data_IF_132138594548
#
_entry.id   IF_132138594548
#
_cell.length_a   1.000
_cell.length_b   1.000
_cell.length_c   1.000
_cell.angle_alpha   90.00
_cell.angle_beta   90.00
_cell.angle_gamma   90.00
#
_symmetry.space_group_name_H-M   'P 1'
#
loop_
_entity.id
_entity.type
_entity.pdbx_description
1 polymer ?
#
# COMPACT_ATOMS: atom_id res chain seq x y z
N UNK A 1 20.96 0.20 -33.49
CA UNK A 1 20.59 1.10 -32.45
C UNK A 1 19.24 1.93 -32.48
N UNK A 2 18.08 1.41 -31.94
CA UNK A 2 17.12 2.58 -32.20
C UNK A 2 17.78 3.52 -31.29
N UNK A 3 17.65 4.63 -31.73
CA UNK A 3 17.80 6.17 -31.55
C UNK A 3 16.97 6.30 -29.43
N UNK A 4 18.10 6.68 -28.80
CA UNK A 4 16.85 7.04 -27.25
C UNK A 4 15.57 7.41 -27.63
N UNK A 5 15.45 8.10 -28.74
CA UNK A 5 14.32 8.96 -28.80
C UNK A 5 12.91 7.93 -29.24
N UNK A 6 13.24 6.86 -29.33
CA UNK A 6 12.31 5.76 -29.68
C UNK A 6 11.73 4.74 -29.05
N UNK A 7 12.45 4.57 -27.95
CA UNK A 7 12.05 3.87 -26.84
C UNK A 7 11.33 4.63 -25.91
N UNK A 8 9.82 4.20 -25.85
CA UNK A 8 8.52 4.56 -25.31
C UNK A 8 9.09 4.14 -23.83
N UNK A 9 9.09 5.03 -22.76
CA UNK A 9 9.99 3.90 -21.07
C UNK A 9 8.40 4.11 -20.77
N UNK A 10 8.46 2.64 -19.46
CA UNK A 10 7.75 2.48 -18.53
C UNK A 10 6.91 3.61 -17.67
N UNK A 11 5.59 4.60 -17.98
CA UNK A 11 5.34 5.67 -17.09
C UNK A 11 5.49 5.63 -15.53
N UNK A 12 4.99 4.46 -15.02
CA UNK A 12 5.08 3.79 -13.60
C UNK A 12 6.63 4.30 -13.11
N UNK A 13 7.58 3.28 -13.59
CA UNK A 13 8.77 3.13 -13.13
C UNK A 13 9.70 4.68 -13.52
N UNK A 14 9.76 5.43 -14.41
CA UNK A 14 10.49 6.63 -14.87
C UNK A 14 9.80 7.82 -13.65
N UNK A 15 8.15 8.03 -13.82
CA UNK A 15 7.54 9.14 -13.32
C UNK A 15 7.09 9.01 -11.66
N UNK A 16 6.99 7.72 -11.55
CA UNK A 16 6.50 7.51 -10.26
C UNK A 16 7.00 7.22 -9.31
N UNK A 17 7.64 6.05 -9.75
CA UNK A 17 8.62 4.72 -8.57
C UNK A 17 9.40 5.75 -8.04
N UNK A 18 9.59 5.09 -7.08
CA UNK A 18 11.25 5.45 -6.18
C UNK A 18 12.33 4.76 -6.72
N UNK A 19 13.46 5.57 -6.65
CA UNK A 19 14.78 4.59 -7.17
C UNK A 19 14.63 3.69 -6.23
N UNK A 20 14.48 3.52 -5.20
CA UNK A 20 14.89 1.98 -4.80
C UNK A 20 13.88 1.07 -4.65
N UNK A 21 12.28 1.17 -5.57
CA UNK A 21 11.58 0.11 -6.45
C UNK A 21 11.94 0.04 -7.45
N UNK A 22 12.74 1.30 -8.41
CA UNK A 22 13.28 1.09 -9.69
C UNK A 22 14.77 -0.02 -9.62
N UNK A 23 15.03 -0.19 -8.46
CA UNK A 23 16.46 -0.48 -8.31
C UNK A 23 15.94 -2.60 -8.21
N UNK A 24 14.73 -2.68 -7.69
CA UNK A 24 14.40 -3.87 -7.33
C UNK A 24 14.07 -4.77 -8.94
N UNK A 25 13.06 -4.07 -9.42
CA UNK A 25 13.04 -4.54 -10.78
C UNK A 25 13.72 -4.21 -11.65
N UNK A 26 14.91 -3.06 -11.99
CA UNK A 26 15.74 -3.49 -13.31
C UNK A 26 16.31 -4.32 -13.46
N UNK A 27 16.91 -4.44 -14.60
CA UNK A 27 17.65 -5.45 -15.56
C UNK A 27 18.85 -5.91 -14.88
N UNK A 28 19.34 -4.68 -14.14
CA UNK A 28 20.94 -4.57 -13.33
C UNK A 28 20.45 -5.02 -12.29
N UNK A 29 19.45 -4.93 -11.93
CA UNK A 29 19.05 -5.69 -9.92
C UNK A 29 18.51 -6.85 -9.89
N UNK A 30 18.07 -7.36 -11.44
CA UNK A 30 17.57 -9.20 -11.32
C UNK A 30 18.53 -10.13 -11.59
N UNK A 31 19.54 -9.13 -12.73
CA UNK A 31 21.23 -10.03 -12.46
C UNK A 31 21.94 -10.24 -11.48
N UNK A 32 21.61 -9.40 -10.87
CA UNK A 32 22.54 -9.33 -9.40
C UNK A 32 22.39 -10.46 -8.61
N UNK A 33 21.07 -10.45 -8.59
CA UNK A 33 20.14 -11.33 -7.78
C UNK A 33 20.09 -12.70 -8.49
N UNK A 34 20.22 -13.28 -9.65
CA UNK A 34 20.45 -14.38 -10.34
C UNK A 34 22.08 -14.90 -10.00
N UNK A 35 22.92 -13.62 -10.28
CA UNK A 35 24.24 -14.17 -9.86
C UNK A 35 24.66 -14.57 -7.96
N UNK A 36 24.00 -13.57 -7.39
CA UNK A 36 24.14 -13.88 -5.79
C UNK A 36 23.21 -15.25 -5.65
N UNK A 37 22.60 -15.98 -6.32
CA UNK A 37 21.60 -17.12 -5.91
C UNK A 37 22.56 -18.06 -6.92
N UNK A 38 22.89 -18.00 -8.20
CA UNK A 38 23.76 -18.97 -8.64
C UNK A 38 25.14 -19.18 -7.68
N UNK A 39 25.98 -18.39 -7.07
CA UNK A 39 26.63 -18.20 -5.98
C UNK A 39 26.69 -19.19 -4.65
N UNK A 40 25.80 -18.95 -4.54
CA UNK A 40 24.78 -19.45 -3.22
C UNK A 40 24.83 -20.95 -3.55
N UNK A 41 24.23 -21.00 -4.77
CA UNK A 41 24.02 -22.75 -4.86
C UNK A 41 25.06 -23.32 -5.26
N UNK A 42 26.12 -22.83 -5.77
CA UNK A 42 27.26 -23.51 -6.39
C UNK A 42 28.50 -23.72 -4.92
N UNK A 43 28.03 -22.54 -4.02
CA UNK A 43 28.89 -23.08 -2.35
C UNK A 43 28.34 -23.83 -1.99
N UNK A 44 27.06 -23.92 -1.58
CA UNK A 44 26.21 -25.43 -0.94
C UNK A 44 26.67 -26.42 -1.85
N UNK A 45 26.11 -26.64 -3.13
CA UNK A 45 27.09 -27.74 -3.86
C UNK A 45 28.31 -28.63 -3.77
N UNK A 46 29.47 -27.65 -3.34
CA UNK A 46 31.06 -27.55 -3.05
C UNK A 46 30.89 -28.03 -1.58
N UNK A 47 30.18 -27.27 -0.73
CA UNK A 47 29.90 -27.70 1.25
C UNK A 47 29.53 -29.54 1.38
N UNK A 48 28.49 -29.75 0.03
CA UNK A 48 27.80 -31.12 0.21
C UNK A 48 28.46 -32.34 -0.41
N UNK A 49 29.76 -31.96 -1.16
CA UNK A 49 30.83 -32.58 -1.92
C UNK A 49 30.68 -33.06 -2.81
N UNK A 50 30.43 -31.60 -4.08
CA UNK A 50 30.39 -31.76 -5.58
C UNK A 50 32.04 -31.05 -5.58
N UNK A 51 32.40 -31.45 -6.36
CA UNK A 51 34.25 -31.39 -6.64
C UNK A 51 34.11 -30.03 -8.02
N UNK A 52 33.99 -28.85 -7.17
CA UNK A 52 34.21 -27.15 -7.47
C UNK A 52 34.76 -26.84 -6.92
N UNK A 53 36.07 -26.07 -7.42
CA UNK A 53 37.28 -25.73 -7.15
C UNK A 53 36.96 -24.58 -6.13
N UNK A 54 37.44 -24.28 -4.65
CA UNK A 54 37.36 -23.10 -4.55
C UNK A 54 37.82 -21.23 -4.95
N UNK A 55 38.92 -21.89 -6.01
CA UNK A 55 39.21 -20.61 -7.12
C UNK A 55 38.37 -20.03 -7.81
N UNK A 56 37.12 -21.54 -8.55
CA UNK A 56 36.34 -21.00 -9.30
C UNK A 56 35.16 -20.13 -8.66
N UNK A 57 34.99 -20.35 -7.54
CA UNK A 57 33.92 -19.78 -6.64
C UNK A 57 34.49 -18.13 -6.58
N UNK A 58 35.40 -17.97 -6.33
CA UNK A 58 36.29 -16.68 -6.21
C UNK A 58 36.79 -16.45 -7.35
N UNK A 59 36.51 -16.55 -8.65
CA UNK A 59 36.73 -16.05 -10.43
C UNK A 59 35.45 -15.10 -10.11
N UNK A 60 33.98 -15.89 -9.84
CA UNK A 60 32.61 -15.80 -9.79
C UNK A 60 32.46 -14.54 -8.93
N UNK A 61 32.99 -14.54 -8.17
CA UNK A 61 32.66 -13.54 -6.47
C UNK A 61 33.40 -11.94 -7.29
N UNK A 62 34.64 -11.90 -7.60
CA UNK A 62 35.40 -11.31 -8.09
C UNK A 62 34.77 -10.08 -9.76
N UNK A 63 33.73 -11.04 -10.13
CA UNK A 63 33.26 -10.65 -11.52
C UNK A 63 32.17 -10.11 -11.14
N UNK A 64 31.23 -11.01 -10.48
CA UNK A 64 29.80 -11.03 -10.06
C UNK A 64 28.64 -9.40 -10.16
N UNK A 65 29.21 -8.47 -9.95
CA UNK A 65 29.02 -7.29 -10.10
C UNK A 65 29.48 -6.19 -11.41
N UNK A 66 29.99 -7.20 -12.51
CA UNK A 66 30.93 -6.53 -13.55
C UNK A 66 29.54 -7.20 -14.69
N UNK A 67 28.35 -6.31 -14.44
CA UNK A 67 27.61 -6.59 -15.25
C UNK A 67 27.14 -5.92 -16.76
N UNK A 68 27.30 -6.63 -17.81
CA UNK A 68 27.31 -6.41 -19.17
C UNK A 68 25.81 -6.86 -19.65
N UNK A 69 24.98 -5.33 -19.69
CA UNK A 69 23.73 -5.98 -20.18
C UNK A 69 23.78 -6.32 -22.03
N UNK A 70 24.64 -5.05 -22.58
CA UNK A 70 24.65 -5.31 -24.26
C UNK A 70 25.37 -6.70 -24.53
N UNK A 71 26.49 -7.14 -23.44
CA UNK A 71 26.97 -8.72 -23.98
C UNK A 71 25.63 -9.31 -24.33
N UNK A 72 24.87 -9.67 -23.02
CA UNK A 72 23.86 -10.55 -22.70
C UNK A 72 22.70 -10.49 -23.56
N UNK A 73 22.81 -8.77 -24.12
CA UNK A 73 21.95 -8.91 -25.03
C UNK A 73 22.06 -9.37 -26.50
N UNK A 74 23.38 -9.37 -27.07
CA UNK A 74 23.56 -9.92 -27.99
C UNK A 74 23.76 -11.22 -28.16
N UNK A 75 24.07 -11.95 -27.26
CA UNK A 75 24.60 -12.93 -27.03
C UNK A 75 22.64 -14.09 -27.06
N UNK A 76 21.89 -13.25 -26.28
CA UNK A 76 20.24 -13.56 -26.40
C UNK A 76 19.76 -13.48 -27.77
N UNK A 77 19.88 -12.32 -28.43
CA UNK A 77 19.44 -12.13 -29.93
C UNK A 77 20.07 -13.91 -30.78
N UNK A 78 21.28 -14.30 -30.22
CA UNK A 78 21.80 -15.36 -31.08
C UNK A 78 21.34 -16.75 -30.67
N UNK A 79 21.26 -17.24 -29.29
CA UNK A 79 20.50 -18.05 -28.47
C UNK A 79 19.64 -18.15 -28.66
N UNK A 80 18.69 -16.90 -29.15
CA UNK A 80 16.98 -17.25 -28.59
C UNK A 80 16.65 -17.39 -27.62
N UNK A 81 17.65 -17.62 -25.79
CA UNK A 81 16.87 -18.56 -24.90
C UNK A 81 18.01 -16.97 -24.12
N UNK A 82 16.77 -16.29 -22.65
CA UNK A 82 17.44 -15.44 -21.75
C UNK A 82 18.51 -15.97 -20.86
N UNK A 83 17.60 -16.81 -19.61
CA UNK A 83 18.55 -17.68 -19.31
C UNK A 83 19.78 -18.12 -19.91
N UNK A 84 20.52 -18.58 -20.63
CA UNK A 84 21.40 -19.40 -21.36
C UNK A 84 22.92 -17.93 -21.55
N UNK A 85 22.08 -16.99 -22.04
CA UNK A 85 22.53 -15.89 -22.68
C UNK A 85 23.12 -15.25 -21.21
N UNK A 86 22.53 -15.06 -20.07
CA UNK A 86 23.25 -15.29 -18.56
C UNK A 86 24.36 -15.59 -18.18
N UNK A 87 24.15 -17.06 -18.81
CA UNK A 87 25.21 -18.31 -18.09
C UNK A 87 26.27 -17.67 -18.81
N UNK A 88 26.27 -17.66 -19.93
CA UNK A 88 27.57 -17.18 -21.01
C UNK A 88 28.07 -16.46 -20.87
N UNK A 89 27.36 -15.16 -20.35
CA UNK A 89 28.00 -13.84 -20.15
C UNK A 89 29.27 -14.07 -18.81
N UNK A 90 28.02 -14.79 -17.83
CA UNK A 90 28.89 -14.58 -16.46
C UNK A 90 30.38 -15.88 -16.36
N UNK A 91 30.47 -16.83 -17.08
CA UNK A 91 30.81 -17.83 -17.23
C UNK A 91 32.18 -17.12 -17.93
N UNK A 92 32.03 -16.13 -18.81
CA UNK A 92 33.37 -15.89 -20.04
C UNK A 92 33.72 -14.82 -19.28
N UNK A 93 33.05 -13.79 -18.28
CA UNK A 93 33.52 -13.01 -17.38
C UNK A 93 34.30 -13.44 -16.31
N UNK A 94 34.12 -14.77 -15.71
CA UNK A 94 34.71 -16.04 -14.85
C UNK A 94 35.75 -16.62 -15.25
N UNK A 95 35.60 -16.70 -16.51
CA UNK A 95 37.10 -17.96 -17.31
C UNK A 95 36.43 -19.42 -16.37
N UNK A 96 35.03 -19.44 -16.70
CA UNK A 96 35.03 -20.81 -15.67
C UNK A 96 33.25 -21.04 -16.10
N UNK A 97 33.29 -22.64 -15.78
CA UNK A 97 31.75 -23.47 -15.84
C UNK A 97 31.30 -23.96 -15.01
N UNK A 98 30.90 -23.44 -13.53
CA UNK A 98 30.50 -24.16 -12.47
C UNK A 98 29.38 -23.70 -12.06
N UNK A 99 28.55 -22.61 -12.94
CA UNK A 99 27.20 -22.34 -12.14
C UNK A 99 26.26 -22.96 -12.95
N UNK A 100 25.12 -22.66 -12.63
CA UNK A 100 23.07 -23.79 -12.99
C UNK A 100 23.87 -25.21 -12.98
N UNK A 101 24.67 -26.10 -12.62
CA UNK A 101 24.80 -27.26 -12.57
C UNK A 101 23.58 -28.08 -11.72
N UNK A 102 22.98 -28.98 -12.44
CA UNK A 102 21.59 -29.47 -11.94
C UNK A 102 20.21 -28.77 -11.75
N UNK A 103 20.13 -27.53 -12.47
CA UNK A 103 19.12 -26.37 -12.42
C UNK A 103 18.67 -26.25 -14.00
N UNK A 104 17.25 -26.18 -13.64
CA UNK A 104 16.69 -25.54 -15.04
C UNK A 104 16.52 -24.09 -14.79
N UNK A 105 16.30 -23.38 -15.87
CA UNK A 105 15.80 -21.96 -16.31
C UNK A 105 14.87 -21.32 -15.08
N UNK A 106 13.75 -22.16 -14.71
CA UNK A 106 12.38 -22.18 -13.69
C UNK A 106 13.73 -21.84 -12.45
N UNK A 107 14.27 -22.56 -12.02
CA UNK A 107 15.14 -22.60 -10.50
C UNK A 107 15.71 -21.30 -10.55
N UNK A 108 16.06 -20.58 -11.24
CA UNK A 108 16.80 -19.32 -11.28
C UNK A 108 15.49 -18.63 -11.36
N UNK A 109 14.33 -17.88 -12.61
CA UNK A 109 13.60 -17.04 -12.58
C UNK A 109 12.54 -17.31 -11.82
N UNK A 110 12.45 -18.04 -11.37
CA UNK A 110 10.93 -18.07 -10.13
C UNK A 110 11.49 -17.89 -9.12
N UNK A 111 12.33 -18.28 -8.61
CA UNK A 111 13.27 -17.85 -7.32
C UNK A 111 13.68 -15.86 -7.41
N UNK A 112 14.24 -16.24 -7.97
CA UNK A 112 14.29 -14.44 -8.53
C UNK A 112 13.33 -13.77 -8.41
N UNK A 113 12.26 -13.50 -9.20
CA UNK A 113 11.16 -12.79 -9.38
C UNK A 113 10.47 -12.89 -7.86
N UNK A 114 9.85 -14.25 -7.16
CA UNK A 114 9.74 -13.86 -6.09
C UNK A 114 10.63 -13.22 -5.10
N UNK A 115 12.08 -13.61 -5.16
CA UNK A 115 12.58 -12.15 -4.33
C UNK A 115 12.66 -10.98 -4.81
N UNK A 116 12.18 -9.97 -6.03
CA UNK A 116 11.59 -9.41 -6.12
C UNK A 116 10.40 -8.64 -5.88
N UNK A 117 9.31 -9.41 -6.00
CA UNK A 117 8.17 -9.37 -5.23
C UNK A 117 8.67 -9.10 -3.71
N UNK A 118 8.96 -10.14 -2.97
CA UNK A 118 9.08 -10.16 -1.69
C UNK A 118 9.99 -8.39 -1.41
N UNK A 119 10.58 -8.16 -1.45
CA UNK A 119 11.77 -6.90 -1.48
C UNK A 119 10.41 -5.93 -1.70
N UNK A 120 9.75 -5.89 -2.83
CA UNK A 120 8.87 -4.97 -2.98
C UNK A 120 8.28 -4.81 -2.22
N UNK A 121 7.30 -5.81 -1.58
CA UNK A 121 6.35 -5.94 -0.27
C UNK A 121 7.04 -5.19 0.75
N UNK A 122 8.26 -5.51 1.17
CA UNK A 122 9.03 -5.31 2.49
C UNK A 122 9.17 -4.05 2.00
N UNK A 123 9.99 -3.12 1.05
CA UNK A 123 10.05 -1.51 0.96
C UNK A 123 8.39 -1.01 1.24
N UNK A 124 7.57 -1.25 0.60
CA UNK A 124 6.12 -0.64 0.54
C UNK A 124 5.46 -0.63 2.05
N UNK A 125 5.71 -2.22 2.85
CA UNK A 125 5.36 -2.19 4.32
C UNK A 125 6.40 -1.06 5.35
N UNK A 126 7.24 -0.81 5.23
CA UNK A 126 8.06 0.31 5.21
C UNK A 126 7.47 2.15 5.42
N UNK A 127 6.88 2.20 3.74
CA UNK A 127 6.35 3.41 3.68
C UNK A 127 4.79 3.18 4.08
N UNK A 128 4.15 2.30 4.27
CA UNK A 128 2.69 1.81 4.88
C UNK A 128 2.55 2.36 6.73
N UNK A 129 4.04 1.78 7.32
CA UNK A 129 4.30 2.13 8.32
C UNK A 129 5.42 3.29 8.33
N UNK A 130 5.51 4.68 7.15
CA UNK A 130 5.93 5.68 7.58
C UNK A 130 4.53 6.46 7.42
N UNK A 131 3.28 6.34 7.27
CA UNK A 131 2.18 7.13 6.36
C UNK A 131 1.39 6.97 7.85
N UNK A 132 1.55 5.78 8.85
CA UNK A 132 0.59 5.47 10.03
C UNK A 132 1.43 6.53 10.64
N UNK A 133 2.55 6.31 10.79
CA UNK A 133 3.28 7.71 11.96
C UNK A 133 2.91 8.83 11.69
N UNK A 134 3.08 9.25 10.18
CA UNK A 134 2.19 10.76 9.69
C UNK A 134 0.70 11.00 10.11
N UNK A 135 -0.05 9.59 9.66
CA UNK A 135 -1.80 9.88 10.19
C UNK A 135 -1.56 9.96 11.89
N UNK A 136 -0.65 9.12 12.59
CA UNK A 136 -0.84 9.52 13.94
C UNK A 136 -0.61 10.83 14.82
N UNK A 137 0.83 11.08 14.10
CA UNK A 137 1.16 12.72 14.37
C UNK A 137 -0.05 13.81 13.92
N UNK A 138 -0.78 13.72 13.12
CA UNK A 138 -1.31 14.86 12.95
C UNK A 138 -2.84 14.45 13.52
N UNK A 139 -3.21 13.51 14.00
CA UNK A 139 -4.43 13.12 14.92
C UNK A 139 -3.84 13.68 15.87
N UNK A 140 -3.27 12.92 16.87
CA UNK A 140 -3.16 13.13 18.01
C UNK A 140 -3.39 14.81 18.07
N UNK A 141 -2.67 15.76 17.60
CA UNK A 141 -2.58 17.62 18.38
C UNK A 141 -4.47 17.41 17.74
N UNK A 142 -5.14 16.89 16.60
CA UNK A 142 -6.19 17.55 16.28
C UNK A 142 -7.35 16.52 16.93
N UNK A 143 -6.49 15.68 18.14
CA UNK A 143 -8.20 14.91 18.49
C UNK A 143 -9.34 15.55 19.21
N UNK A 144 -9.23 17.01 19.82
CA UNK A 144 -10.57 17.69 20.30
C UNK A 144 -11.05 18.76 19.27
N UNK A 145 -10.44 18.90 17.93
CA UNK A 145 -10.83 20.17 16.95
C UNK A 145 -12.15 19.15 16.51
N UNK A 146 -13.20 19.77 16.86
CA UNK A 146 -14.76 19.42 16.35
C UNK A 146 -14.76 19.80 14.85
N UNK A 147 -15.62 18.51 14.16
CA UNK A 147 -15.48 18.60 13.09
C UNK A 147 -17.25 18.10 12.54
N UNK A 148 -17.92 18.94 11.79
CA UNK A 148 -18.76 18.54 11.22
C UNK A 148 -18.70 16.74 10.51
N UNK A 149 -19.08 15.70 11.33
CA UNK A 149 -19.13 14.72 10.37
C UNK A 149 -20.22 14.65 9.43
N UNK A 150 -20.10 13.90 8.06
CA UNK A 150 -21.03 13.20 6.92
C UNK A 150 -21.41 11.82 7.24
N UNK A 151 -22.30 11.47 6.40
CA UNK A 151 -23.07 10.43 6.41
C UNK A 151 -23.84 10.38 5.10
N UNK A 152 -23.68 9.68 4.20
CA UNK A 152 -24.21 9.92 2.75
C UNK A 152 -23.78 11.11 2.47
N UNK A 153 -23.02 11.98 2.51
CA UNK A 153 -21.93 13.28 2.34
C UNK A 153 -22.74 14.49 2.73
N UNK A 154 -24.37 14.05 3.50
CA UNK A 154 -24.60 15.16 4.26
C UNK A 154 -24.22 15.45 5.81
N UNK A 155 -24.27 16.39 6.29
CA UNK A 155 -24.29 16.70 7.92
C UNK A 155 -25.05 15.75 8.51
N UNK A 156 -24.27 15.32 10.00
CA UNK A 156 -25.33 14.19 10.79
C UNK A 156 -24.80 14.11 12.20
N UNK A 157 -23.10 13.93 12.42
CA UNK A 157 -23.20 14.39 14.03
C UNK A 157 -21.96 15.11 14.08
N UNK A 158 -21.28 15.61 15.00
CA UNK A 158 -20.45 15.71 15.33
C UNK A 158 -18.94 14.86 15.83
N UNK A 159 -17.87 14.86 15.17
CA UNK A 159 -16.68 14.17 15.38
C UNK A 159 -15.61 15.02 15.32
N UNK A 160 -14.24 14.61 15.06
CA UNK A 160 -13.14 15.76 15.79
C UNK A 160 -12.02 15.07 14.50
N UNK A 161 -11.29 15.98 13.74
CA UNK A 161 -10.56 16.36 12.75
C UNK A 161 -9.16 15.22 13.12
N UNK A 162 -9.26 14.63 14.73
CA UNK A 162 -8.22 13.61 14.33
C UNK A 162 -9.13 12.29 14.55
N UNK A 163 -9.93 12.06 14.82
CA UNK A 163 -10.75 11.10 14.64
C UNK A 163 -11.00 10.60 12.96
N UNK A 164 -11.03 11.29 12.31
CA UNK A 164 -11.13 11.46 11.04
C UNK A 164 -10.27 10.58 10.35
N UNK A 165 -8.52 11.74 10.67
CA UNK A 165 -7.60 10.35 10.19
C UNK A 165 -7.35 9.17 11.04
N UNK A 166 -7.81 9.15 11.92
CA UNK A 166 -7.61 7.64 13.14
C UNK A 166 -8.48 6.68 12.07
N UNK A 167 -9.39 6.86 11.13
CA UNK A 167 -10.43 5.87 10.54
C UNK A 167 -9.37 5.19 9.38
N UNK A 168 -9.09 6.31 8.60
CA UNK A 168 -7.67 5.63 7.55
C UNK A 168 -6.52 5.39 8.11
N UNK A 169 -6.03 5.30 9.24
CA UNK A 169 -5.32 4.90 10.12
C UNK A 169 -5.79 3.60 10.69
N UNK A 170 -6.83 3.11 11.03
CA UNK A 170 -7.00 1.75 11.18
C UNK A 170 -7.34 0.92 9.90
N UNK A 171 -7.51 1.60 8.90
CA UNK A 171 -7.85 0.71 7.46
C UNK A 171 -6.77 0.05 7.35
N UNK A 172 -5.71 0.91 7.34
CA UNK A 172 -4.04 1.22 6.77
C UNK A 172 -3.42 -0.31 8.02
N UNK A 173 -3.64 -0.11 9.29
CA UNK A 173 -3.15 -0.89 10.14
C UNK A 173 -3.56 -2.60 9.55
N UNK A 174 -4.69 -2.41 9.30
CA UNK A 174 -5.35 -4.18 8.88
C UNK A 174 -4.87 -4.30 7.79
N UNK A 175 -4.77 -3.70 6.97
CA UNK A 175 -3.80 -4.18 5.75
C UNK A 175 -2.58 -4.40 5.69
N UNK A 176 -1.80 -3.86 6.80
CA UNK A 176 -0.41 -3.90 6.98
C UNK A 176 -0.51 -4.91 7.63
N UNK A 177 -0.66 -5.85 8.66
CA UNK A 177 -0.72 -6.78 9.53
C UNK A 177 -0.92 -7.89 8.34
N UNK A 178 -1.63 -8.10 8.14
CA UNK A 178 -2.07 -8.79 6.70
C UNK A 178 -0.77 -9.39 6.06
N UNK A 179 -0.17 -8.04 5.14
CA UNK A 179 0.94 -8.07 4.64
C UNK A 179 2.32 -8.69 5.22
N UNK A 180 2.07 -8.25 6.90
CA UNK A 180 3.23 -8.44 7.59
C UNK A 180 3.03 -10.20 7.85
N UNK A 181 1.94 -10.98 8.05
CA UNK A 181 1.62 -12.06 7.87
C UNK A 181 2.04 -12.51 6.45
N UNK A 182 1.60 -12.16 6.05
CA UNK A 182 1.58 -12.49 4.40
C UNK A 182 3.16 -12.56 3.64
N UNK A 183 4.11 -11.83 4.10
CA UNK A 183 5.72 -11.45 4.41
C UNK A 183 6.07 -12.21 5.16
N UNK A 184 5.73 -12.49 6.48
CA UNK A 184 6.67 -13.76 6.87
C UNK A 184 6.12 -15.33 6.52
N UNK A 185 4.66 -15.13 5.97
CA UNK A 185 5.05 -16.66 5.56
C UNK A 185 5.06 -17.17 4.12
N UNK A 186 5.83 -16.10 3.07
CA UNK A 186 6.04 -16.22 2.16
C UNK A 186 6.91 -17.09 1.38
N UNK A 187 6.31 -18.48 0.63
CA UNK A 187 7.20 -19.28 0.08
C UNK A 187 8.06 -19.31 -0.86
N UNK A 188 9.44 -19.36 -1.29
CA UNK A 188 10.00 -19.90 -2.56
C UNK A 188 9.51 -21.15 -3.39
N UNK A 189 9.62 -21.19 -4.25
CA UNK A 189 9.69 -22.03 -4.89
C UNK A 189 10.51 -23.26 -5.43
N UNK A 190 12.12 -22.96 -4.86
CA UNK A 190 13.18 -23.49 -4.23
C UNK A 190 13.57 -24.33 -5.48
N UNK A 191 14.85 -25.33 -5.35
CA UNK A 191 15.44 -25.69 -6.00
C UNK A 191 14.80 -27.53 -6.78
N UNK A 192 13.59 -26.90 -7.27
CA UNK A 192 12.93 -28.17 -8.07
C UNK A 192 13.27 -29.15 -9.32
N UNK A 193 14.32 -28.33 -10.42
CA UNK A 193 14.60 -29.01 -11.68
C UNK A 193 13.03 -28.82 -12.56
N UNK A 194 13.14 -29.21 -13.73
CA UNK A 194 12.43 -29.38 -14.71
C UNK A 194 11.34 -29.26 -14.62
N UNK A 195 10.56 -30.43 -13.82
CA UNK A 195 9.54 -30.98 -13.73
C UNK A 195 9.06 -31.24 -12.18
N UNK A 196 9.85 -30.76 -11.06
CA UNK A 196 9.53 -30.82 -9.93
C UNK A 196 10.53 -31.75 -8.52
N UNK A 197 10.97 -32.86 -9.32
CA UNK A 197 11.41 -33.98 -9.17
C UNK A 197 12.47 -34.03 -8.48
N UNK A 198 13.60 -32.82 -8.62
CA UNK A 198 14.80 -32.44 -8.40
C UNK A 198 15.62 -33.89 -8.77
N UNK A 199 15.28 -34.43 -9.95
CA UNK A 199 16.05 -35.45 -11.08
C UNK A 199 17.53 -35.15 -10.70
N UNK A 200 17.78 -33.86 -11.71
CA UNK A 200 19.37 -33.40 -12.24
C UNK A 200 19.90 -33.52 -10.72
N UNK A 201 19.32 -32.79 -9.71
CA UNK A 201 20.21 -32.48 -9.07
C UNK A 201 20.63 -34.04 -7.80
N UNK A 202 19.49 -34.87 -7.75
CA UNK A 202 19.73 -35.97 -6.86
C UNK A 202 21.02 -36.86 -7.91
N UNK A 203 20.95 -37.24 -9.09
CA UNK A 203 21.55 -37.41 -9.76
C UNK A 203 23.59 -37.05 -9.99
N UNK A 204 23.55 -35.74 -9.41
CA UNK A 204 24.84 -34.85 -9.36
C UNK A 204 24.95 -35.39 -8.00
N UNK A 205 24.43 -35.73 -7.14
CA UNK A 205 24.89 -36.53 -5.87
C UNK A 205 24.60 -37.89 -5.61
N UNK A 206 24.84 -39.03 -6.99
CA UNK A 206 25.07 -39.71 -6.73
C UNK A 206 23.76 -40.64 -6.54
N UNK A 207 22.59 -40.05 -7.10
CA UNK A 207 21.38 -40.70 -6.30
C UNK A 207 20.89 -40.42 -5.00
N UNK A 208 22.01 -39.38 -4.17
CA UNK A 208 21.31 -39.25 -2.65
C UNK A 208 20.08 -37.70 -3.00
N UNK A 209 19.34 -38.37 -2.44
CA UNK A 209 18.00 -37.31 -2.15
C UNK A 209 17.71 -36.63 -1.22
N UNK A 210 19.29 -37.24 -0.02
CA UNK A 210 19.24 -36.61 1.33
C UNK A 210 19.98 -35.31 0.95
N UNK A 211 21.00 -35.44 0.56
CA UNK A 211 21.78 -34.28 0.14
C UNK A 211 21.42 -33.19 -1.29
N UNK A 212 20.19 -33.17 -1.92
CA UNK A 212 19.60 -32.47 -2.82
C UNK A 212 18.68 -31.74 -1.75
N UNK A 213 17.74 -32.23 -0.85
CA UNK A 213 17.06 -31.99 -0.20
C UNK A 213 17.85 -30.67 0.99
N UNK A 214 19.11 -31.23 1.22
CA UNK A 214 20.03 -29.77 2.01
C UNK A 214 20.41 -29.07 1.10
N UNK A 215 20.52 -29.37 -0.12
CA UNK A 215 20.75 -28.24 -0.95
C UNK A 215 19.75 -27.13 -1.00
N UNK A 216 18.47 -28.06 -1.06
CA UNK A 216 17.95 -26.30 -1.15
C UNK A 216 17.50 -25.45 0.23
N UNK A 217 17.31 -26.64 1.24
CA UNK A 217 17.68 -26.07 2.38
C UNK A 217 18.52 -25.08 3.04
N UNK A 218 20.11 -25.16 2.17
CA UNK A 218 20.90 -23.94 2.64
C UNK A 218 20.83 -22.50 1.68
N UNK A 219 19.96 -22.91 0.37
CA UNK A 219 19.72 -21.61 -0.52
C UNK A 219 18.47 -21.20 0.05
N UNK A 220 17.17 -21.75 0.74
CA UNK A 220 16.29 -21.02 2.01
C UNK A 220 16.83 -19.92 2.81
N UNK A 221 18.28 -20.44 3.75
CA UNK A 221 18.63 -20.17 4.67
C UNK A 221 19.29 -18.38 3.85
N UNK A 222 20.18 -18.48 2.28
CA UNK A 222 20.64 -17.37 1.70
C UNK A 222 19.66 -17.11 1.19
N UNK A 223 18.21 -16.75 0.86
CA UNK A 223 17.31 -16.12 0.37
C UNK A 223 16.51 -15.57 1.44
N UNK A 224 16.87 -15.83 3.00
CA UNK A 224 16.16 -15.68 4.07
C UNK A 224 14.34 -15.98 3.93
N UNK A 225 14.36 -17.03 3.18
CA UNK A 225 13.08 -17.58 3.77
C UNK A 225 13.06 -18.58 4.26
N UNK A 226 12.10 -18.78 5.04
CA UNK A 226 11.49 -19.84 6.14
C UNK A 226 10.71 -20.99 5.41
N UNK A 227 9.90 -20.93 4.30
CA UNK A 227 8.83 -21.58 3.83
C UNK A 227 9.55 -22.12 2.35
N UNK A 228 9.49 -23.15 1.88
CA UNK A 228 9.22 -23.56 0.78
C UNK A 228 8.48 -24.70 0.29
N UNK A 229 7.88 -24.18 -1.39
CA UNK A 229 6.91 -25.59 -1.70
C UNK A 229 7.59 -26.86 -1.89
N UNK A 230 6.30 -27.67 -0.73
CA UNK A 230 7.16 -29.41 -1.10
C UNK A 230 6.97 -29.67 -2.50
N UNK A 231 5.59 -29.71 -2.77
CA UNK A 231 5.23 -30.51 -4.29
C UNK A 231 4.53 -29.46 -5.20
N UNK A 232 5.80 -28.90 -6.20
CA UNK A 232 5.56 -27.82 -7.32
C UNK A 232 6.67 -28.54 -8.62
N UNK A 233 5.54 -28.46 -9.61
CA UNK A 233 6.47 -27.84 -11.01
C UNK A 233 7.54 -27.43 -11.16
N UNK A 234 7.38 -27.27 -12.59
CA UNK A 234 8.34 -26.81 -13.08
C UNK A 234 8.23 -24.65 -12.93
N UNK A 235 7.03 -24.22 -12.71
CA UNK A 235 6.58 -23.12 -11.78
C UNK A 235 5.57 -23.33 -10.29
N UNK A 236 5.76 -22.55 -9.50
CA UNK A 236 5.21 -21.81 -8.31
C UNK A 236 3.76 -21.90 -8.74
N UNK A 237 2.50 -21.72 -7.80
CA UNK A 237 1.01 -21.55 -8.09
C UNK A 237 1.02 -20.32 -8.13
N UNK A 238 0.32 -19.77 -9.51
CA UNK A 238 0.49 -18.32 -9.18
C UNK A 238 -0.99 -17.49 -8.68
N UNK A 239 -1.90 -18.48 -7.66
CA UNK A 239 -2.25 -17.70 -6.40
C UNK A 239 -1.50 -16.98 -5.69
N UNK A 240 -0.35 -17.42 -5.70
CA UNK A 240 0.74 -16.42 -4.66
C UNK A 240 1.06 -15.17 -5.60
N UNK A 241 1.15 -14.83 -6.69
CA UNK A 241 1.53 -13.85 -7.85
C UNK A 241 -0.52 -12.99 -7.15
N UNK A 242 -0.78 -13.58 -7.60
CA UNK A 242 -2.81 -13.41 -7.16
C UNK A 242 -2.54 -12.49 -5.67
N UNK A 243 -2.30 -13.03 -4.75
CA UNK A 243 -2.09 -13.08 -3.31
C UNK A 243 -1.21 -11.59 -2.97
N UNK A 244 -0.21 -11.69 -3.52
CA UNK A 244 0.74 -10.40 -3.26
C UNK A 244 0.08 -8.79 -4.27
N UNK A 245 -0.29 -9.24 -5.37
CA UNK A 245 -0.95 -8.05 -5.90
C UNK A 245 -2.08 -7.48 -5.50
N UNK A 246 -3.04 -8.34 -4.31
CA UNK A 246 -4.22 -8.45 -3.62
C UNK A 246 -3.93 -7.55 -2.59
N UNK A 247 -2.67 -7.82 -2.21
CA UNK A 247 -2.28 -7.36 -0.88
C UNK A 247 -1.74 -5.49 -1.09
N UNK A 248 -1.03 -6.15 -2.16
CA UNK A 248 -0.87 -4.62 -2.44
C UNK A 248 -2.19 -2.84 -2.91
N UNK A 249 -3.07 -3.84 -3.56
CA UNK A 249 -4.28 -3.10 -3.80
C UNK A 249 -5.02 -2.88 -1.84
N UNK A 250 -4.91 -3.60 -1.40
CA UNK A 250 -5.67 -3.47 0.16
C UNK A 250 -4.94 -2.74 0.70
N UNK A 251 -3.43 -2.31 0.79
CA UNK A 251 -2.53 -1.43 1.24
C UNK A 251 -2.79 -0.27 0.75
N UNK A 252 -3.01 -0.25 -0.62
CA UNK A 252 -3.43 1.44 -1.48
C UNK A 252 -5.31 1.82 -0.98
N UNK A 253 -5.69 0.91 -0.29
CA UNK A 253 -7.18 0.99 -0.25
C UNK A 253 -7.14 2.35 0.11
N UNK A 254 -6.96 2.28 2.04
CA UNK A 254 -6.50 3.74 3.07
C UNK A 254 -6.41 4.99 2.31
N UNK A 255 -5.29 4.70 1.54
CA UNK A 255 -4.76 5.97 1.22
C UNK A 255 -5.94 6.41 -0.25
N UNK A 256 -6.47 5.79 -0.83
CA UNK A 256 -7.82 6.08 -1.49
C UNK A 256 -9.03 6.93 -1.15
N UNK A 257 -9.34 6.67 0.34
CA UNK A 257 -10.25 6.68 1.20
C UNK A 257 -10.12 7.82 1.55
N UNK A 258 -9.09 8.45 2.25
CA UNK A 258 -7.94 9.42 2.63
C UNK A 258 -8.25 10.43 1.91
N UNK A 259 -8.04 10.13 -0.12
CA UNK A 259 -7.70 11.33 -0.63
C UNK A 259 -9.24 11.69 -1.47
N UNK A 260 -10.29 10.77 -1.32
CA UNK A 260 -11.41 11.38 -1.33
C UNK A 260 -11.86 12.12 -0.50
N UNK A 261 -11.86 12.10 0.57
CA UNK A 261 -12.03 12.61 1.90
C UNK A 261 -11.65 14.45 1.81
N UNK A 262 -10.25 13.85 1.31
CA UNK A 262 -9.25 15.35 1.38
C UNK A 262 -10.20 16.04 0.18
N UNK A 263 -10.74 15.54 -1.07
CA UNK A 263 -10.72 16.02 -2.33
C UNK A 263 -12.79 16.93 -1.63
N UNK A 264 -13.25 16.41 -0.95
CA UNK A 264 -14.53 16.69 -0.38
C UNK A 264 -14.43 18.03 0.48
N UNK A 265 -13.06 17.62 1.66
CA UNK A 265 -12.82 18.65 2.55
C UNK A 265 -12.50 20.10 1.79
N UNK A 266 -12.09 19.65 0.64
CA UNK A 266 -11.27 21.14 -0.23
C UNK A 266 -12.40 21.85 -0.90
N UNK A 267 -13.48 21.04 -1.24
CA UNK A 267 -14.72 21.30 -2.07
C UNK A 267 -15.22 22.49 -1.26
N UNK A 268 -15.30 22.20 0.47
CA UNK A 268 -16.16 23.24 1.19
C UNK A 268 -15.04 23.95 1.78
N UNK A 269 -13.89 24.18 1.32
CA UNK A 269 -12.86 25.11 1.90
C UNK A 269 -12.22 24.69 3.35
N UNK A 270 -12.64 23.76 3.65
CA UNK A 270 -11.75 23.52 5.23
C UNK A 270 -10.60 22.87 5.30
N UNK A 271 -10.04 22.44 4.17
CA UNK A 271 -8.45 21.79 4.21
C UNK A 271 -8.55 21.93 2.43
N UNK A 272 -7.25 21.76 2.46
CA UNK A 272 -6.05 21.99 1.06
C UNK A 272 -5.59 20.41 1.50
N UNK A 273 -5.03 19.57 0.14
CA UNK A 273 -3.59 18.64 -0.02
C UNK A 273 -2.45 19.22 0.28
N UNK A 274 -1.98 20.68 -0.20
CA UNK A 274 -0.92 21.16 0.41
C UNK A 274 -0.52 21.89 -1.16
N UNK A 275 0.24 23.00 -0.94
CA UNK A 275 0.57 24.23 -2.42
C UNK A 275 1.85 24.53 -1.53
N UNK A 276 2.93 24.26 -2.73
CA UNK A 276 4.02 24.53 -2.87
C UNK A 276 4.21 25.85 -3.03
N UNK A 277 4.96 26.74 -2.22
CA UNK A 277 5.96 27.80 -3.00
C UNK A 277 5.99 28.27 -4.58
N UNK A 278 5.05 28.40 -5.31
CA UNK A 278 5.83 28.57 -6.72
C UNK A 278 5.02 27.53 -7.70
N UNK A 279 4.37 26.60 -7.14
CA UNK A 279 3.54 25.88 -7.77
C UNK A 279 2.67 26.16 -8.31
N UNK A 280 2.18 25.89 -9.23
CA UNK A 280 0.87 26.53 -10.67
C UNK A 280 -0.25 25.50 -10.49
N UNK A 281 -1.35 25.98 -9.52
CA UNK A 281 -2.49 25.11 -8.99
C UNK A 281 -3.89 24.72 -10.55
N UNK A 282 -3.80 26.03 -10.93
CA UNK A 282 -4.50 26.32 -11.94
C UNK A 282 -4.12 27.14 -13.49
N UNK A 283 -3.77 26.94 -14.63
CA UNK A 283 -2.84 27.61 -16.13
C UNK A 283 -4.26 28.77 -15.63
N UNK A 284 -5.52 28.96 -15.57
CA UNK A 284 -6.23 30.02 -15.92
C UNK A 284 -6.63 30.22 -14.72
N UNK A 285 -7.04 30.01 -13.79
CA UNK A 285 -7.68 30.45 -12.31
C UNK A 285 -6.53 30.97 -11.39
N UNK A 286 -5.64 31.92 -10.83
CA UNK A 286 -4.92 31.64 -10.37
C UNK A 286 -4.96 31.19 -8.56
N UNK A 287 -5.91 31.28 -8.36
CA UNK A 287 -6.79 31.28 -6.81
C UNK A 287 -6.85 29.69 -6.49
N UNK A 288 -7.33 29.07 -7.67
CA UNK A 288 -7.57 27.59 -7.38
C UNK A 288 -6.85 26.71 -7.23
N UNK A 289 -6.69 26.38 -5.91
CA UNK A 289 -6.20 24.84 -5.43
C UNK A 289 -6.58 23.60 -6.23
N UNK A 290 -6.28 23.00 -6.84
CA UNK A 290 -6.87 21.99 -6.82
C UNK A 290 -5.84 20.77 -6.18
N UNK A 291 -7.07 19.74 -6.04
CA UNK A 291 -6.11 18.50 -5.19
C UNK A 291 -5.49 17.36 -6.08
N UNK A 292 -4.82 17.76 -7.10
CA UNK A 292 -3.95 16.92 -8.45
C UNK A 292 -3.63 15.74 -7.56
N UNK A 293 -2.77 15.55 -6.49
CA UNK A 293 -2.06 14.61 -5.61
C UNK A 293 -3.22 13.47 -5.08
N UNK A 294 -4.62 14.25 -4.66
CA UNK A 294 -5.54 13.08 -4.24
C UNK A 294 -6.38 12.58 -5.77
N UNK A 295 -6.34 13.21 -6.88
CA UNK A 295 -6.46 12.80 -7.93
C UNK A 295 -5.77 11.70 -8.63
N UNK A 296 -4.36 11.40 -8.54
CA UNK A 296 -3.48 10.54 -8.78
C UNK A 296 -3.26 9.44 -8.19
N UNK A 297 -3.65 10.06 -6.54
CA UNK A 297 -3.95 8.17 -5.75
C UNK A 297 -4.73 7.70 -5.87
N UNK A 298 -6.32 7.97 -6.69
CA UNK A 298 -7.12 7.32 -7.50
C UNK A 298 -6.93 6.99 -8.79
N UNK A 299 -5.90 7.60 -9.34
CA UNK A 299 -5.42 6.72 -10.61
C UNK A 299 -4.46 5.66 -10.63
N UNK A 300 -3.74 5.63 -9.64
CA UNK A 300 -3.11 4.80 -9.19
C UNK A 300 -3.64 3.16 -8.36
N UNK A 301 -4.83 3.86 -7.75
CA UNK A 301 -5.43 2.88 -7.33
C UNK A 301 -6.76 1.71 -8.32
N UNK A 302 -7.01 2.68 -9.40
CA UNK A 302 -7.83 2.07 -10.41
C UNK A 302 -6.50 1.47 -10.94
N UNK A 303 -5.50 1.18 -11.85
CA UNK A 303 -3.88 0.77 -11.82
C UNK A 303 -4.49 -0.24 -11.22
N UNK A 304 -4.18 -1.03 -10.15
CA UNK A 304 -3.56 -1.78 -8.89
C UNK A 304 -4.85 -2.39 -8.98
N UNK A 305 -6.47 -1.84 -9.28
CA UNK A 305 -8.10 -2.55 -9.48
C UNK A 305 -7.37 -3.80 -10.67
N UNK A 306 -6.94 -3.29 -11.54
CA UNK A 306 -6.44 -3.76 -13.08
C UNK A 306 -5.54 -4.97 -12.98
N UNK A 307 -4.05 -5.06 -12.23
CA UNK A 307 -3.54 -5.74 -12.05
C UNK A 307 -3.88 -6.64 -11.35
N UNK A 308 -4.97 -6.65 -10.30
CA UNK A 308 -5.57 -7.49 -9.49
C UNK A 308 -6.19 -8.55 -10.47
N UNK A 309 -7.46 -7.60 -11.42
CA UNK A 309 -7.96 -8.68 -12.21
C UNK A 309 -7.19 -9.69 -13.18
N UNK A 310 -6.15 -9.12 -13.70
CA UNK A 310 -5.03 -9.99 -14.51
C UNK A 310 -4.30 -10.89 -13.26
N UNK A 311 -3.78 -10.78 -12.63
CA UNK A 311 -3.19 -11.82 -11.18
C UNK A 311 -4.06 -12.80 -11.20
N UNK A 312 -5.01 -11.95 -10.71
CA UNK A 312 -6.40 -13.78 -10.68
C UNK A 312 -7.22 -14.37 -11.97
N UNK A 313 -6.75 -14.17 -12.72
CA UNK A 313 -6.82 -14.56 -14.38
C UNK A 313 -6.07 -15.91 -14.25
N UNK A 314 -4.57 -15.47 -13.68
CA UNK A 314 -3.34 -16.02 -13.63
C UNK A 314 -3.58 -17.26 -12.99
N UNK A 315 -4.22 -16.96 -11.87
CA UNK A 315 -4.72 -18.10 -10.70
C UNK A 315 -5.54 -19.70 -11.38
N UNK A 316 -5.42 -20.43 -11.19
CA UNK A 316 -5.92 -21.35 -11.89
C UNK A 316 -5.59 -22.10 -12.72
N UNK A 317 -4.82 -21.30 -13.99
CA UNK A 317 -4.42 -21.53 -15.27
C UNK A 317 -2.61 -22.67 -15.93
N UNK A 318 -3.00 -23.34 -14.91
CA UNK A 318 -1.70 -24.15 -14.55
C UNK A 318 -1.70 -25.58 -15.19
N UNK A 319 -1.18 -25.77 -16.58
CA UNK A 319 -1.12 -26.78 -17.41
C UNK A 319 -0.19 -27.60 -16.77
N UNK A 320 -0.63 -29.24 -16.41
CA UNK A 320 0.40 -29.74 -15.76
C UNK A 320 1.61 -29.25 -15.36
N UNK A 321 2.77 -29.70 -15.17
CA UNK A 321 3.62 -29.35 -14.46
C UNK A 321 4.50 -27.76 -14.72
N UNK A 322 3.57 -26.78 -15.45
CA UNK A 322 3.87 -25.78 -15.53
C UNK A 322 4.16 -25.55 -17.40
N UNK A 323 3.88 -24.19 -17.77
CA UNK A 323 4.16 -23.56 -18.86
C UNK A 323 4.61 -22.35 -18.93
N UNK A 324 4.70 -21.33 -20.56
CA UNK A 324 5.29 -20.00 -19.80
C UNK A 324 4.21 -18.75 -20.46
N UNK A 325 2.93 -19.61 -20.58
CA UNK A 325 1.58 -18.66 -20.68
C UNK A 325 1.63 -17.04 -19.96
N UNK A 326 1.81 -17.87 -18.36
CA UNK A 326 1.83 -16.21 -17.65
C UNK A 326 2.50 -15.60 -17.74
N UNK A 327 3.92 -16.12 -18.48
CA UNK A 327 5.03 -14.82 -18.25
C UNK A 327 4.71 -13.69 -18.94
N UNK A 328 4.32 -13.13 -20.18
CA UNK A 328 4.03 -12.04 -20.51
C UNK A 328 3.25 -10.95 -19.62
N UNK A 329 2.58 -11.80 -19.19
CA UNK A 329 1.41 -10.96 -17.56
C UNK A 329 2.34 -10.79 -16.43
N UNK A 330 3.10 -11.58 -16.02
CA UNK A 330 3.35 -11.72 -15.18
C UNK A 330 4.73 -10.84 -15.30
N UNK A 331 5.27 -10.15 -16.36
CA UNK A 331 6.08 -9.46 -16.79
C UNK A 331 5.69 -7.76 -16.61
N UNK A 332 4.07 -8.23 -17.08
CA UNK A 332 4.11 -6.26 -16.73
C UNK A 332 3.25 -6.46 -15.08
N UNK A 333 2.27 -7.54 -14.72
CA UNK A 333 1.28 -6.98 -13.55
C UNK A 333 2.40 -7.16 -12.58
N UNK A 334 3.95 -7.87 -11.97
CA UNK A 334 4.57 -7.86 -10.81
C UNK A 334 5.18 -6.80 -10.97
N UNK A 335 5.92 -5.82 -12.06
CA UNK A 335 6.78 -5.07 -11.63
C UNK A 335 5.53 -3.84 -11.35
N UNK A 336 4.73 -3.37 -12.01
CA UNK A 336 4.10 -2.50 -12.38
C UNK A 336 2.60 -2.32 -11.15
N UNK A 337 2.64 -3.31 -10.42
CA UNK A 337 1.97 -3.28 -9.17
C UNK A 337 2.40 -3.03 -8.27
N UNK A 338 4.04 -3.21 -8.16
CA UNK A 338 4.94 -2.56 -7.55
C UNK A 338 5.10 -0.93 -7.59
N UNK A 339 5.66 -0.52 -8.98
CA UNK A 339 5.54 0.58 -9.13
C UNK A 339 4.42 1.77 -8.95
N UNK A 340 2.75 1.27 -9.12
CA UNK A 340 1.82 1.86 -9.05
C UNK A 340 1.37 2.06 -7.69
N UNK A 341 1.77 1.19 -6.71
CA UNK A 341 1.93 0.98 -5.23
C UNK A 341 2.81 1.84 -4.14
N UNK A 342 4.22 2.07 -5.07
CA UNK A 342 4.89 3.14 -4.90
C UNK A 342 4.67 4.01 -5.44
N UNK A 343 4.60 4.56 -6.50
CA UNK A 343 4.01 6.01 -6.50
C UNK A 343 2.66 6.22 -5.91
N UNK A 344 2.10 5.69 -5.05
CA UNK A 344 0.82 6.23 -4.86
C UNK A 344 1.31 6.24 -2.85
N UNK A 345 2.37 5.28 -2.77
CA UNK A 345 2.98 5.89 -1.25
C UNK A 345 3.97 7.25 -1.43
N UNK A 346 4.43 7.21 -2.22
CA UNK A 346 5.02 8.66 -2.25
C UNK A 346 3.82 9.75 -2.55
N UNK A 347 2.96 9.89 -3.13
CA UNK A 347 2.18 10.93 -3.43
C UNK A 347 1.54 10.81 -2.24
N UNK A 348 1.11 9.62 -1.23
CA UNK A 348 0.47 9.72 0.21
C UNK A 348 1.09 10.17 1.07
N UNK A 349 2.27 9.77 1.34
CA UNK A 349 3.53 10.58 2.01
C UNK A 349 3.55 11.98 1.63
N UNK A 350 4.05 12.71 0.76
CA UNK A 350 3.55 13.69 0.22
C UNK A 350 2.63 14.99 0.89
N UNK A 351 0.95 13.96 0.52
CA UNK A 351 -0.23 15.00 0.34
C UNK A 351 -0.04 14.71 2.41
N UNK A 352 0.05 14.03 3.26
CA UNK A 352 0.10 13.99 4.59
C UNK A 352 1.22 14.88 5.24
N UNK A 353 2.17 14.88 4.33
CA UNK A 353 3.44 16.33 5.09
C UNK A 353 2.69 17.64 4.93
N UNK A 354 2.17 17.41 3.84
CA UNK A 354 1.68 19.00 3.50
C UNK A 354 0.20 19.72 3.52
N UNK A 355 -0.83 18.57 3.83
CA UNK A 355 -2.10 19.01 3.65
C UNK A 355 -2.48 20.19 5.03
N UNK A 356 -2.73 20.62 4.54
CA UNK A 356 -3.43 21.79 5.54
C UNK A 356 -4.95 22.04 5.77
N UNK A 357 -5.28 21.99 6.89
CA UNK A 357 -6.62 22.28 7.57
C UNK A 357 -6.94 23.65 8.13
N UNK A 358 -8.02 24.19 8.11
CA UNK A 358 -8.65 25.90 8.09
C UNK A 358 -9.47 25.82 9.54
N UNK A 359 -9.06 25.84 10.76
CA UNK A 359 -9.89 25.47 12.03
C UNK A 359 -10.84 26.62 11.74
N UNK A 360 -10.73 28.21 11.14
CA UNK A 360 -11.36 29.13 11.15
C UNK A 360 -12.83 28.77 10.22
N UNK A 361 -12.58 28.12 9.28
CA UNK A 361 -13.87 27.42 8.21
C UNK A 361 -14.16 26.41 8.87
N UNK A 362 -13.48 25.52 9.64
CA UNK A 362 -14.39 24.33 10.31
C UNK A 362 -14.93 24.88 11.06
N UNK A 363 -14.82 25.58 12.26
CA UNK A 363 -15.54 26.00 13.14
C UNK A 363 -16.90 27.41 12.45
N UNK A 364 -16.86 27.90 11.52
CA UNK A 364 -17.69 28.27 11.10
C UNK A 364 -18.83 27.39 10.28
N UNK A 365 -18.49 26.13 9.68
CA UNK A 365 -19.25 25.35 9.72
C UNK A 365 -19.99 24.63 10.01
N UNK A 366 -19.50 24.17 11.35
CA UNK A 366 -19.74 23.91 12.87
C UNK A 366 -21.08 24.37 13.71
N UNK A 367 -20.59 26.04 13.81
CA UNK A 367 -21.92 26.70 13.96
C UNK A 367 -22.76 26.62 13.49
N UNK A 368 -22.83 26.76 11.79
CA UNK A 368 -24.01 26.85 11.06
C UNK A 368 -24.79 25.14 11.28
N UNK A 369 -23.85 24.62 11.20
CA UNK A 369 -24.35 23.06 11.57
C UNK A 369 -25.20 22.25 12.56
N UNK A 370 -24.51 23.41 13.76
CA UNK A 370 -24.87 22.88 15.28
C UNK A 370 -26.12 22.59 15.68
N UNK A 371 -27.01 23.51 15.04
CA UNK A 371 -28.58 23.60 15.18
C UNK A 371 -28.95 21.90 15.26
N UNK A 372 -28.68 21.11 14.24
CA UNK A 372 -29.09 20.09 13.40
C UNK A 372 -28.08 18.81 14.01
N UNK A 373 -26.64 19.34 14.26
CA UNK A 373 -26.10 18.23 15.08
C UNK A 373 -26.33 17.76 15.95
N UNK A 374 -27.05 18.67 16.71
CA UNK A 374 -27.35 18.26 18.41
C UNK A 374 -29.13 18.05 18.59
N UNK A 375 -29.28 17.36 17.69
CA UNK A 375 -30.73 17.00 17.82
C UNK A 375 -30.50 15.66 18.54
N UNK A 376 -29.88 14.62 18.45
CA UNK A 376 -29.70 13.27 18.93
C UNK A 376 -29.10 14.03 20.39
N UNK A 377 -28.31 14.70 20.87
CA UNK A 377 -28.22 15.02 21.71
C UNK A 377 -29.53 15.66 22.74
N UNK A 378 -30.32 16.49 21.94
CA UNK A 378 -31.34 16.90 22.54
C UNK A 378 -32.41 15.36 22.60
N UNK A 379 -32.44 14.81 21.69
CA UNK A 379 -33.03 13.54 22.35
C UNK A 379 -33.17 12.76 23.29
N UNK A 380 -31.59 12.15 23.36
CA UNK A 380 -31.20 12.04 24.37
C UNK A 380 -31.37 12.59 25.92
N UNK A 381 -31.28 13.96 26.21
CA UNK A 381 -31.87 14.21 27.07
C UNK A 381 -33.18 14.43 27.74
N UNK A 382 -34.18 14.66 26.31
CA UNK A 382 -35.62 14.33 26.53
C UNK A 382 -35.62 13.06 27.30
N UNK A 383 -35.67 11.98 26.51
CA UNK A 383 -35.48 10.25 27.26
C UNK A 383 -35.57 10.81 28.15
N UNK A 384 -33.89 10.72 28.86
CA UNK A 384 -33.44 10.81 30.32
C UNK A 384 -34.63 11.69 31.23
N UNK A 385 -34.94 12.21 30.65
CA UNK A 385 -36.16 13.37 31.65
C UNK A 385 -37.80 12.81 31.64
N UNK A 386 -37.80 11.54 30.83
CA UNK A 386 -39.21 11.00 31.04
C UNK A 386 -39.51 11.02 29.79
N UNK A 387 -39.02 11.66 28.82
CA UNK A 387 -39.98 11.62 27.37
C UNK A 387 -40.01 10.20 26.73
N UNK A 388 -41.15 10.26 26.28
CA UNK A 388 -41.06 8.95 25.05
C UNK A 388 -40.35 8.97 23.78
N UNK A 389 -39.58 8.17 23.35
CA UNK A 389 -38.13 8.23 22.70
C UNK A 389 -38.71 8.56 21.05
N UNK A 390 -39.97 7.98 20.92
CA UNK A 390 -40.51 7.90 19.46
C UNK A 390 -41.30 9.51 19.69
N UNK A 391 -41.99 10.05 20.28
CA UNK A 391 -42.69 10.91 20.91
C UNK A 391 -41.39 12.37 20.87
N UNK A 392 -40.32 12.26 21.51
CA UNK A 392 -39.05 13.29 21.04
C UNK A 392 -38.77 13.38 20.11
N UNK A 393 -38.47 12.11 19.13
CA UNK A 393 -38.16 11.92 17.69
C UNK A 393 -39.01 12.62 17.01
N UNK A 394 -40.35 12.20 16.79
CA UNK A 394 -41.53 13.02 16.02
C UNK A 394 -41.36 14.47 15.94
N UNK A 395 -41.38 15.18 17.09
CA UNK A 395 -41.10 16.60 17.60
C UNK A 395 -40.22 16.96 17.15
N UNK A 396 -38.58 16.50 17.59
CA UNK A 396 -37.42 16.85 16.66
C UNK A 396 -37.20 16.77 15.30
N UNK A 397 -38.04 15.72 14.65
CA UNK A 397 -38.37 15.60 13.12
C UNK A 397 -39.11 17.02 12.68
N UNK A 398 -40.01 17.10 13.02
CA UNK A 398 -41.21 18.35 12.42
C UNK A 398 -40.58 19.44 12.70
N UNK A 399 -39.88 19.86 13.70
CA UNK A 399 -39.15 21.32 13.62
C UNK A 399 -37.99 21.40 12.95
N UNK A 400 -36.89 20.63 13.19
CA UNK A 400 -36.01 20.15 12.24
C UNK A 400 -36.12 20.45 10.91
N UNK A 401 -37.24 19.62 10.20
CA UNK A 401 -37.60 19.72 8.45
C UNK A 401 -38.57 21.40 8.40
N UNK A 402 -38.78 22.12 8.88
CA UNK A 402 -39.26 23.20 8.89
C UNK A 402 -38.32 24.04 9.19
N UNK A 403 -37.86 24.52 10.01
CA UNK A 403 -36.42 25.22 9.97
C UNK A 403 -35.20 24.84 8.94
N UNK A 404 -35.03 23.41 8.45
CA UNK A 404 -34.07 23.43 7.22
C UNK A 404 -34.62 23.62 5.85
N UNK A 405 -36.36 23.93 5.86
CA UNK A 405 -37.21 24.62 5.13
C UNK A 405 -36.69 25.72 4.46
N UNK A 406 -36.60 26.71 5.90
CA UNK A 406 -36.76 27.72 5.68
C UNK A 406 -35.44 28.30 5.20
N UNK A 407 -34.68 27.93 5.76
CA UNK A 407 -32.84 27.94 5.59
C UNK A 407 -32.75 28.05 4.24
N UNK A 408 -33.10 26.93 3.29
CA UNK A 408 -32.97 26.78 1.93
C UNK A 408 -34.07 27.48 1.39
N UNK A 409 -34.70 28.33 1.69
CA UNK A 409 -35.62 28.99 1.31
C UNK A 409 -35.28 30.75 1.22
N UNK A 410 -34.65 30.85 2.11
CA UNK A 410 -33.68 32.12 2.23
C UNK A 410 -35.05 32.48 3.19
N UNK A 411 -35.70 32.10 3.81
CA UNK A 411 -36.44 32.92 5.00
C UNK A 411 -35.88 32.96 6.51
N UNK A 412 -34.63 32.94 6.67
CA UNK A 412 -34.63 33.06 7.94
C UNK A 412 -33.40 32.11 8.47
N UNK A 413 -33.25 31.98 9.83
CA UNK A 413 -32.21 31.04 10.32
C UNK A 413 -32.53 29.36 10.40
N UNK A 414 -34.17 29.64 10.70
CA UNK A 414 -35.12 28.21 11.06
C UNK A 414 -35.00 28.02 12.51
N UNK A 415 -34.09 29.24 13.29
CA UNK A 415 -34.51 29.38 14.62
C UNK A 415 -34.79 28.08 15.37
N UNK A 416 -34.08 27.03 15.03
CA UNK A 416 -34.81 25.58 15.31
C UNK A 416 -34.22 25.53 16.90
N UNK A 417 -33.64 26.27 17.95
CA UNK A 417 -33.47 26.26 19.10
C UNK A 417 -34.86 26.60 20.05
N UNK A 418 -35.16 27.60 19.30
CA UNK A 418 -36.42 28.74 19.51
C UNK A 418 -37.62 27.71 19.41
N UNK A 419 -38.13 26.88 18.24
CA UNK A 419 -39.18 25.88 18.33
C UNK A 419 -39.06 24.94 18.81
N UNK A 420 -37.63 24.38 19.32
CA UNK A 420 -37.20 22.76 20.36
C UNK A 420 -37.47 23.58 21.83
N UNK A 421 -37.31 24.68 22.34
CA UNK A 421 -37.85 24.90 23.27
C UNK A 421 -38.95 25.17 23.82
N UNK A 422 -39.99 25.54 22.86
CA UNK A 422 -41.42 26.06 23.22
C UNK A 422 -41.93 24.59 22.57
N UNK A 423 -41.42 23.55 22.86
CA UNK A 423 -41.89 22.14 22.04
C UNK A 423 -41.99 21.19 23.35
N UNK A 424 -43.57 21.07 24.66
CA UNK A 424 -43.97 20.50 25.64
C UNK A 424 -43.83 18.61 25.30
N UNK A 425 -43.91 18.29 24.62
CA UNK A 425 -43.49 17.22 24.00
C UNK A 425 -41.74 16.57 24.37
N UNK A 426 -41.16 17.48 24.23
CA UNK A 426 -39.61 17.24 24.99
C UNK A 426 -39.53 17.43 26.33
N UNK A 427 -39.99 18.41 27.25
CA UNK A 427 -39.90 18.39 28.76
C UNK A 427 -38.33 19.41 29.24
N UNK A 428 -38.20 19.86 27.86
CA UNK A 428 -36.85 20.78 27.68
C UNK A 428 -37.26 22.31 27.90
N UNK A 429 -36.44 23.11 28.77
CA UNK A 429 -36.65 24.62 29.38
C UNK A 429 -35.41 25.38 27.92
N UNK A 430 -35.44 26.37 27.13
CA UNK A 430 -34.76 27.45 26.58
C UNK A 430 -33.41 27.44 27.33
N UNK A 431 -33.28 27.09 28.60
CA UNK A 431 -32.43 27.47 29.76
C UNK A 431 -31.32 26.18 29.52
N UNK A 432 -31.85 25.51 29.61
CA UNK A 432 -31.37 23.42 29.50
C UNK A 432 -30.53 23.74 28.15
N UNK A 433 -31.94 23.85 27.22
CA UNK A 433 -31.47 23.41 25.51
C UNK A 433 -29.93 24.21 25.49
N UNK A 434 -30.18 25.83 26.10
CA UNK A 434 -28.60 26.44 25.81
C UNK A 434 -27.81 26.10 26.92
N UNK A 435 -27.82 25.00 28.26
CA UNK A 435 -26.75 24.72 28.18
C UNK A 435 -26.30 23.38 27.62
N UNK A 436 -26.70 22.51 27.28
CA UNK A 436 -26.49 21.49 26.14
C UNK A 436 -25.48 22.11 25.63
N UNK A 437 -25.72 23.37 24.43
CA UNK A 437 -24.65 23.94 23.26
C UNK A 437 -23.64 24.35 24.06
N UNK A 438 -23.34 24.68 25.11
CA UNK A 438 -22.09 25.40 25.76
C UNK A 438 -21.45 25.01 25.92
N UNK A 439 -21.09 23.77 26.04
CA UNK A 439 -19.75 22.91 26.23
C UNK A 439 -19.67 21.72 24.46
N UNK A 440 -19.41 22.26 23.18
CA UNK A 440 -18.94 21.61 22.30
C UNK A 440 -17.97 19.84 22.27
N UNK A 441 -17.38 19.73 23.15
CA UNK A 441 -16.98 18.73 23.79
C UNK A 441 -17.65 17.45 24.07
N UNK A 442 -19.11 17.52 24.70
CA UNK A 442 -19.67 16.98 24.30
C UNK A 442 -20.42 16.11 23.32
N UNK A 443 -20.39 17.23 22.48
CA UNK A 443 -20.70 16.23 21.08
C UNK A 443 -20.34 15.46 19.88
N UNK A 444 -18.72 15.40 20.43
CA UNK A 444 -17.61 14.59 20.01
C UNK A 444 -17.53 13.05 20.67
N UNK A 445 -18.46 12.43 22.07
CA UNK A 445 -17.89 11.25 22.56
C UNK A 445 -16.67 10.90 22.85
N UNK A 446 -16.79 9.72 22.44
CA UNK A 446 -15.28 9.07 22.51
C UNK A 446 -14.42 9.50 21.76
N UNK A 447 -14.55 10.28 20.66
CA UNK A 447 -13.99 10.31 19.34
C UNK A 447 -12.32 10.51 19.80
N UNK A 448 -11.74 11.73 20.94
CA UNK A 448 -10.66 11.88 21.74
C UNK A 448 -9.89 10.18 22.25
N UNK A 449 -10.60 9.33 22.97
CA UNK A 449 -9.96 8.34 23.00
C UNK A 449 -9.88 7.43 22.27
N UNK A 450 -10.67 7.23 21.17
CA UNK A 450 -10.24 6.12 19.58
C UNK A 450 -8.90 6.92 19.12
N UNK A 451 -9.00 8.45 19.47
CA UNK A 451 -7.63 8.76 18.44
C UNK A 451 -6.26 8.40 19.78
N UNK A 452 -6.23 8.37 20.55
CA UNK A 452 -5.69 7.75 21.51
C UNK A 452 -5.27 5.96 21.76
N UNK A 453 -6.53 6.14 21.21
CA UNK A 453 -5.67 4.00 21.27
C UNK A 453 -5.26 3.65 19.54
N UNK A 454 -6.03 4.29 18.88
CA UNK A 454 -5.16 4.75 17.18
C UNK A 454 -3.45 4.81 17.16
N UNK A 455 -3.54 5.88 18.05
CA UNK A 455 -1.73 6.14 18.45
C UNK A 455 -0.96 5.06 18.94
N UNK A 456 -1.83 4.43 20.34
CA UNK A 456 -0.85 3.44 20.83
C UNK A 456 -0.63 2.39 19.78
N UNK A 457 -1.79 1.50 18.55
CA UNK A 457 -1.39 0.91 18.09
C UNK A 457 -0.95 1.18 16.99
N UNK A 458 -0.36 2.24 16.51
CA UNK A 458 1.00 2.91 15.68
C UNK A 458 2.30 2.81 16.30
N UNK A 459 2.15 2.67 17.71
CA UNK A 459 3.55 2.54 18.56
C UNK A 459 4.46 1.25 18.26
N UNK A 460 3.79 0.17 17.90
CA UNK A 460 4.59 -1.07 17.94
C UNK A 460 5.65 -1.03 16.59
N UNK A 461 4.28 -0.93 15.55
CA UNK A 461 4.94 -0.44 14.18
C UNK A 461 6.18 0.20 14.07
N UNK A 462 5.84 1.57 14.35
CA UNK A 462 7.18 2.31 14.40
C UNK A 462 8.64 2.21 15.33
N UNK A 463 8.01 1.46 16.19
CA UNK A 463 9.67 0.70 17.22
C UNK A 463 10.18 -0.21 16.14
N UNK A 464 9.24 -0.84 15.76
CA UNK A 464 9.93 -2.50 14.70
C UNK A 464 10.64 -1.89 13.91
N UNK A 465 9.84 -0.86 12.73
CA UNK A 465 10.17 0.03 11.68
C UNK A 465 11.00 1.14 11.48
N UNK A 466 11.95 1.55 12.45
CA UNK A 466 12.29 3.02 13.12
C UNK A 466 12.83 3.58 11.80
N UNK A 467 13.30 3.10 10.76
CA UNK A 467 13.52 3.55 9.52
C UNK A 467 12.25 4.44 8.65
N UNK A 468 11.17 4.19 9.03
CA UNK A 468 9.89 4.64 8.44
C UNK A 468 9.52 5.66 8.66
N UNK A 469 10.00 6.50 10.30
CA UNK A 469 9.98 7.92 10.69
C UNK A 469 10.82 9.15 10.27
N UNK A 470 11.89 8.51 9.57
CA UNK A 470 12.62 9.54 8.80
C UNK A 470 12.41 9.32 7.52
N UNK A 471 11.64 8.58 6.73
CA UNK A 471 11.92 8.27 5.43
C UNK A 471 11.02 9.39 4.49
N UNK A 472 11.55 10.13 3.58
CA UNK A 472 11.33 11.06 3.00
C UNK A 472 10.99 10.94 1.92
N UNK A 473 9.24 11.10 1.34
CA UNK A 473 9.44 10.76 -0.08
C UNK A 473 10.17 11.25 -1.05
N UNK A 474 9.73 10.53 -2.22
CA UNK A 474 10.55 10.69 -3.52
C UNK A 474 9.99 12.54 -3.94
N UNK A 475 10.59 13.32 -4.50
CA UNK A 475 9.78 14.88 -4.93
C UNK A 475 9.03 13.68 -6.63
N UNK A 476 8.03 14.71 -6.73
CA UNK A 476 6.96 14.33 -7.16
C UNK A 476 6.87 14.82 -8.77
N UNK A 477 6.73 14.37 -9.80
CA UNK A 477 6.90 15.72 -11.34
C UNK A 477 5.80 15.75 -11.75
#
# INVERSE_FOLDING_TARGET
MASTSEIIPNVLAERYASPAMRAIWSARGRIAIERDLWLAVMKAQRELGLKIPAAAIADYERVKDQIDLASIDRRERTLLHDVKARIEEFNGLAGREFIHLGMTSRDLTENVEQLQVLRGLELLRVKAVAALDRLARRARPTRQLMLTARTHNVPAQPTTFGKRLAMFGDELLLALERLDQFIAAYPARGLKGAVGTQLDQTTLFEGDARRAAKLEQRLMRHLGLRRVFGAVGQVYPRSLDFAAVSALHQLASAAGSFATTVRLMAGLGLMTEGFQKGQVGSSVMPHKVNCRNCERIHGFLTILSGHVTMAAQLAGEQWNEGDVSCSVVRRVVLPDACFAADGLFETFLTVLDQCEIFPAAIRAENERQLPFLATTTILMEAVKRGAGRETAHAAIKEHALAAAREIRNGSGDGALFDRLAGEPRLGLTRAQLGALLRDPRRFVGAAPAQVDAFVAAVRPWTRRFATAKTLQPAPLL
#
